data_IF_206028083948
#
_entry.id   IF_206028083948
#
_cell.length_a   1.000
_cell.length_b   1.000
_cell.length_c   1.000
_cell.angle_alpha   90.00
_cell.angle_beta   90.00
_cell.angle_gamma   90.00
#
_symmetry.space_group_name_H-M   'P 1'
#
loop_
_entity.id
_entity.type
_entity.pdbx_description
1 polymer ?
#
# COMPACT_ATOMS: atom_id res chain seq x y z
N UNK A 1 14.25 -12.44 -12.67
CA UNK A 1 15.28 -12.34 -11.99
C UNK A 1 15.00 -13.19 -10.85
N UNK A 2 16.28 -14.53 -10.70
CA UNK A 2 16.14 -15.55 -9.69
C UNK A 2 16.63 -14.78 -8.82
N UNK A 3 15.89 -14.75 -7.37
CA UNK A 3 16.67 -14.17 -6.16
C UNK A 3 17.50 -15.03 -5.42
N UNK A 4 18.79 -14.99 -5.14
CA UNK A 4 19.37 -15.72 -4.58
C UNK A 4 19.24 -15.71 -2.87
N UNK A 5 19.64 -16.93 -2.09
CA UNK A 5 19.35 -16.81 -0.58
C UNK A 5 19.75 -15.29 -0.14
N UNK A 6 21.42 -15.29 -0.37
CA UNK A 6 21.81 -13.66 0.37
C UNK A 6 21.17 -12.95 0.10
N UNK A 7 20.50 -12.80 -1.29
CA UNK A 7 19.60 -11.51 -1.56
C UNK A 7 18.40 -11.78 -0.57
N UNK A 8 17.58 -12.67 -0.46
CA UNK A 8 16.85 -12.92 0.57
C UNK A 8 17.05 -12.77 1.42
N UNK A 9 17.49 -12.97 2.66
CA UNK A 9 18.51 -12.76 3.66
C UNK A 9 18.73 -11.10 3.72
N UNK A 10 18.70 -10.50 3.03
CA UNK A 10 19.31 -9.25 3.17
C UNK A 10 18.25 -8.64 3.10
N UNK A 11 17.50 -8.49 2.16
CA UNK A 11 15.50 -8.53 2.31
C UNK A 11 15.01 -8.89 3.22
N UNK A 12 15.01 -9.86 4.62
CA UNK A 12 14.93 -10.26 5.18
C UNK A 12 15.24 -9.01 6.88
N UNK A 13 16.35 -8.71 6.12
CA UNK A 13 17.01 -8.10 7.71
C UNK A 13 16.45 -6.63 7.57
N UNK A 14 16.52 -6.25 6.30
CA UNK A 14 15.60 -4.86 6.08
C UNK A 14 14.08 -4.73 6.40
N UNK A 15 13.69 -5.93 6.89
CA UNK A 15 12.40 -5.52 7.09
C UNK A 15 11.86 -4.66 8.64
N UNK A 16 10.77 -4.33 8.35
CA UNK A 16 10.79 -3.18 9.34
C UNK A 16 8.91 -3.50 10.19
N UNK A 17 8.36 -4.39 9.29
CA UNK A 17 6.85 -4.75 8.90
C UNK A 17 6.35 -5.89 9.42
N UNK A 18 5.41 -6.00 9.85
CA UNK A 18 4.65 -7.14 9.74
C UNK A 18 3.20 -7.14 9.89
N UNK A 19 2.32 -7.96 9.64
CA UNK A 19 0.96 -7.91 9.72
C UNK A 19 0.27 -8.38 11.11
N UNK A 20 -1.02 -7.22 11.76
CA UNK A 20 -1.30 -7.77 13.15
C UNK A 20 -2.83 -7.36 12.92
N UNK A 21 -3.16 -7.79 13.89
CA UNK A 21 -4.98 -7.43 14.15
C UNK A 21 -4.79 -6.06 14.68
N UNK A 22 -5.55 -5.16 13.74
CA UNK A 22 -5.62 -3.69 14.17
C UNK A 22 -6.87 -3.79 15.02
N UNK A 23 -7.39 -2.20 15.65
CA UNK A 23 -8.29 -1.71 16.41
C UNK A 23 -9.39 -0.45 15.96
N UNK A 24 -8.55 -0.78 14.73
CA UNK A 24 -9.59 0.45 14.10
C UNK A 24 -10.41 -0.52 13.08
N UNK A 25 -9.58 -1.46 12.53
CA UNK A 25 -10.40 -2.29 11.51
C UNK A 25 -9.98 -3.47 10.76
N UNK A 26 -9.79 -4.70 11.18
CA UNK A 26 -9.14 -6.08 10.92
C UNK A 26 -7.86 -6.52 10.51
N UNK A 27 -7.28 -6.03 9.78
CA UNK A 27 -5.52 -6.31 9.46
C UNK A 27 -5.11 -5.46 9.30
N UNK A 28 -4.16 -4.55 10.22
CA UNK A 28 -2.83 -3.83 10.29
C UNK A 28 -1.74 -4.50 9.80
N UNK A 29 -0.98 -3.09 10.14
CA UNK A 29 0.31 -3.05 9.78
C UNK A 29 1.38 -2.52 10.58
N UNK A 30 1.94 -3.65 11.35
CA UNK A 30 2.46 -2.76 12.80
C UNK A 30 4.42 -2.91 12.29
N UNK A 31 5.02 -2.01 13.44
CA UNK A 31 6.42 -1.88 13.31
C UNK A 31 6.84 -3.32 14.24
N UNK A 32 7.81 -4.11 13.87
CA UNK A 32 8.51 -5.13 14.07
C UNK A 32 9.73 -4.92 15.32
N UNK A 33 10.49 -3.46 14.69
CA UNK A 33 11.30 -2.81 15.22
C UNK A 33 11.17 -1.44 15.02
N UNK A 34 11.63 -0.33 15.91
CA UNK A 34 11.56 1.10 15.56
C UNK A 34 11.79 1.46 14.07
N UNK A 35 11.48 2.05 13.65
CA UNK A 35 11.62 2.78 12.46
C UNK A 35 11.80 4.26 12.62
N UNK A 36 12.78 4.65 11.63
CA UNK A 36 13.73 5.75 11.86
C UNK A 36 12.43 7.19 10.98
N UNK A 37 12.21 8.11 11.12
CA UNK A 37 11.73 9.09 10.88
C UNK A 37 12.52 9.46 9.20
N UNK A 38 11.07 9.37 8.12
CA UNK A 38 11.91 9.88 7.16
C UNK A 38 12.08 8.81 5.84
N UNK A 39 11.92 7.45 6.42
CA UNK A 39 11.88 6.18 5.56
C UNK A 39 11.09 5.78 4.98
N UNK A 40 11.42 4.96 3.96
CA UNK A 40 10.26 4.19 3.42
C UNK A 40 10.35 2.70 4.09
N UNK A 41 9.38 2.63 4.90
CA UNK A 41 9.02 0.93 5.98
C UNK A 41 9.53 0.04 4.92
N UNK A 42 8.43 0.23 3.42
CA UNK A 42 8.08 -1.14 2.50
C UNK A 42 9.21 -0.60 1.30
N UNK A 43 10.54 -1.22 1.44
CA UNK A 43 11.42 -1.82 0.41
C UNK A 43 10.40 -2.33 -1.16
N UNK A 44 10.49 -1.69 -2.36
CA UNK A 44 10.48 -2.25 -3.28
C UNK A 44 11.32 -2.91 -3.75
N UNK A 45 10.35 -4.04 -3.91
CA UNK A 45 11.32 -5.78 -4.38
C UNK A 45 10.98 -5.38 -5.96
N UNK A 46 12.35 -5.15 -6.47
CA UNK A 46 12.56 -4.97 -8.09
C UNK A 46 11.29 -5.51 -9.09
N UNK A 47 11.29 -6.96 -8.24
CA UNK A 47 10.38 -7.69 -9.45
C UNK A 47 8.71 -7.78 -9.61
N UNK A 48 8.53 -7.09 -8.89
CA UNK A 48 6.92 -6.58 -8.43
C UNK A 48 6.66 -5.57 -10.27
N UNK A 49 6.27 -5.98 -11.35
CA UNK A 49 5.42 -5.06 -11.96
C UNK A 49 3.87 -4.49 -11.85
N UNK A 50 3.93 -3.28 -11.95
CA UNK A 50 3.00 -2.59 -12.29
C UNK A 50 1.68 -2.09 -13.13
N UNK A 51 0.76 -2.66 -13.23
CA UNK A 51 -0.24 -2.51 -14.65
C UNK A 51 -0.87 -1.78 -14.10
N UNK A 52 -1.10 -0.61 -14.93
CA UNK A 52 -2.71 0.06 -14.77
C UNK A 52 -3.96 -0.68 -15.54
N UNK A 53 -4.46 -0.26 -14.98
CA UNK A 53 -6.28 -0.80 -15.34
C UNK A 53 -6.84 0.23 -15.32
N UNK A 54 -7.61 0.48 -16.54
CA UNK A 54 -8.65 1.15 -16.73
C UNK A 54 -9.99 0.67 -16.47
N UNK A 55 -11.17 1.75 -16.18
CA UNK A 55 -12.49 1.03 -16.01
C UNK A 55 -12.96 -0.12 -17.11
N UNK A 56 -12.66 0.32 -18.36
CA UNK A 56 -12.86 -0.56 -19.48
C UNK A 56 -12.16 -2.12 -19.03
N UNK A 57 -11.01 -1.93 -18.76
CA UNK A 57 -10.33 -3.40 -18.41
C UNK A 57 -11.08 -4.39 -17.50
N UNK A 58 -11.86 -3.36 -16.49
CA UNK A 58 -12.55 -4.25 -15.41
C UNK A 58 -13.81 -4.79 -15.70
N UNK A 59 -14.43 -4.29 -16.72
CA UNK A 59 -15.36 -4.72 -17.47
C UNK A 59 -15.63 -6.47 -18.10
N UNK A 60 -14.29 -6.52 -18.69
CA UNK A 60 -14.05 -7.77 -18.93
C UNK A 60 -13.58 -8.95 -18.40
N UNK A 61 -13.80 -8.65 -16.49
CA UNK A 61 -13.54 -9.64 -15.46
C UNK A 61 -14.74 -9.63 -14.72
N UNK A 62 -15.04 -11.30 -14.18
CA UNK A 62 -15.97 -11.16 -13.56
C UNK A 62 -16.70 -10.36 -12.26
N UNK A 63 -17.61 -10.05 -12.28
CA UNK A 63 -18.01 -8.70 -11.88
C UNK A 63 -17.60 -9.15 -9.95
N UNK A 64 -17.47 -10.20 -9.99
CA UNK A 64 -17.08 -10.25 -8.09
C UNK A 64 -15.96 -10.15 -8.00
N UNK A 65 -14.73 -9.89 -9.07
CA UNK A 65 -13.35 -9.74 -9.06
C UNK A 65 -13.09 -8.36 -9.50
N UNK A 66 -13.86 -7.37 -10.51
CA UNK A 66 -14.02 -6.08 -10.51
C UNK A 66 -14.34 -5.36 -9.24
N UNK A 67 -15.46 -5.67 -8.46
CA UNK A 67 -16.06 -4.99 -7.54
C UNK A 67 -14.69 -5.21 -6.07
N UNK A 68 -13.90 -6.42 -5.75
CA UNK A 68 -12.75 -6.40 -5.22
C UNK A 68 -12.16 -5.60 -5.77
N UNK A 69 -11.40 -5.43 -6.83
CA UNK A 69 -9.64 -4.46 -7.15
C UNK A 69 -10.86 -2.94 -6.83
N UNK A 70 -11.71 -2.55 -7.23
CA UNK A 70 -12.79 -1.54 -7.21
C UNK A 70 -13.06 -1.29 -5.12
N UNK A 71 -12.90 -2.22 -4.03
CA UNK A 71 -13.08 -1.90 -3.02
C UNK A 71 -11.38 -1.98 -2.58
N UNK A 72 -10.42 -2.55 -2.89
CA UNK A 72 -9.43 -2.62 -2.14
C UNK A 72 -7.82 -1.82 -3.15
N UNK A 73 -8.06 -1.57 -4.22
CA UNK A 73 -7.64 -0.72 -4.80
C UNK A 73 -7.90 1.05 -5.15
N UNK A 74 -7.17 1.90 -4.56
CA UNK A 74 -7.24 3.21 -4.86
C UNK A 74 -6.97 3.82 -6.25
N UNK A 75 -8.18 4.61 -6.92
CA UNK A 75 -7.79 4.58 -7.86
C UNK A 75 -7.26 5.95 -8.26
N UNK A 76 -6.46 6.03 -8.81
CA UNK A 76 -5.16 7.18 -9.29
C UNK A 76 -5.41 7.44 -10.72
N UNK A 77 -5.93 8.61 -10.89
CA UNK A 77 -5.93 9.63 -12.13
C UNK A 77 -6.35 8.64 -13.32
N UNK A 78 -7.99 8.30 -12.90
CA UNK A 78 -8.86 7.36 -13.28
C UNK A 78 -8.58 5.59 -13.64
N UNK A 79 -7.30 5.32 -13.13
CA UNK A 79 -6.72 3.91 -13.28
C UNK A 79 -6.56 3.46 -11.85
N UNK A 80 -6.71 2.04 -11.99
CA UNK A 80 -6.92 0.96 -10.71
C UNK A 80 -4.81 0.85 -11.26
N UNK A 81 -3.95 0.49 -9.69
CA UNK A 81 -2.68 -0.30 -10.60
C UNK A 81 -2.52 -1.47 -9.59
N UNK A 82 -2.09 -2.63 -10.09
CA UNK A 82 -2.50 -3.61 -9.94
C UNK A 82 -1.18 -4.40 -9.88
N UNK A 83 -0.16 -5.18 -8.96
CA UNK A 83 0.46 -6.07 -9.31
C UNK A 83 -0.18 -7.16 -10.82
N UNK A 84 1.38 -7.37 -11.14
CA UNK A 84 1.44 -8.34 -11.90
C UNK A 84 0.37 -10.01 -11.91
N UNK A 85 0.67 -10.45 -10.88
CA UNK A 85 -0.16 -11.22 -9.73
C UNK A 85 -0.99 -11.33 -9.54
N UNK A 86 -2.36 -10.26 -9.84
CA UNK A 86 -3.04 -9.78 -9.04
C UNK A 86 -3.48 -9.75 -7.80
N UNK A 87 -5.12 -10.40 -7.15
CA UNK A 87 -5.36 -10.04 -5.96
C UNK A 87 -4.33 -10.54 -4.92
N UNK A 88 -4.19 -11.66 -5.29
CA UNK A 88 -3.42 -12.90 -4.11
C UNK A 88 -2.33 -12.88 -3.84
N UNK A 89 -1.33 -11.79 -4.27
CA UNK A 89 -0.15 -11.31 -4.24
C UNK A 89 -0.24 -9.57 -3.85
N UNK A 90 -0.98 -9.76 -2.86
CA UNK A 90 -1.21 -8.04 -2.69
C UNK A 90 -0.16 -7.91 -1.57
N UNK A 91 0.78 -6.78 -1.58
CA UNK A 91 2.10 -6.61 -0.81
C UNK A 91 1.30 -6.13 0.79
N UNK A 92 1.83 -6.57 2.12
CA UNK A 92 1.89 -6.00 3.13
C UNK A 92 1.39 -4.42 3.10
N UNK A 93 1.62 -3.35 2.34
CA UNK A 93 1.25 -1.59 2.38
C UNK A 93 0.07 -1.56 1.80
N UNK A 94 -0.77 -2.50 1.32
CA UNK A 94 -2.16 -2.44 0.87
C UNK A 94 -2.71 -2.63 2.01
N UNK A 95 -2.12 -2.91 2.68
CA UNK A 95 -3.33 -2.75 4.73
C UNK A 95 -2.51 -2.18 5.51
N UNK A 96 -2.27 -0.95 5.14
CA UNK A 96 -2.04 0.01 5.91
C UNK A 96 -3.32 0.84 6.01
N UNK A 97 -3.80 0.95 7.67
CA UNK A 97 -5.25 1.39 8.30
C UNK A 97 -5.00 3.08 7.31
N UNK A 98 -6.47 3.71 7.54
CA UNK A 98 -6.46 5.01 7.83
C UNK A 98 -6.60 5.38 8.72
N UNK A 99 -5.93 6.91 9.34
CA UNK A 99 -6.01 7.59 10.26
C UNK A 99 -5.92 9.32 9.94
N UNK A 100 -6.56 9.57 10.73
CA UNK A 100 -6.66 11.56 10.25
C UNK A 100 -5.35 11.78 11.46
N UNK A 101 -4.66 10.64 11.74
CA UNK A 101 -3.42 11.21 12.75
C UNK A 101 -2.39 10.29 12.47
N UNK A 102 -1.92 10.41 10.56
CA UNK A 102 -0.98 9.46 10.52
C UNK A 102 0.28 9.45 10.71
N UNK A 103 1.07 8.63 10.61
CA UNK A 103 2.62 8.74 10.95
C UNK A 103 3.35 7.80 9.86
N UNK A 104 2.46 7.61 8.81
CA UNK A 104 3.12 7.94 6.98
C UNK A 104 2.34 8.99 6.10
N UNK A 105 3.30 8.95 5.72
CA UNK A 105 2.89 9.77 4.09
C UNK A 105 3.21 9.76 3.10
N UNK A 106 1.80 9.37 1.69
CA UNK A 106 2.31 8.71 0.93
C UNK A 106 2.65 9.96 -0.40
N UNK A 107 3.71 9.47 -0.82
CA UNK A 107 4.93 9.95 -1.99
C UNK A 107 4.39 9.64 -3.15
N UNK A 108 3.93 10.47 -3.91
CA UNK A 108 3.80 10.29 -5.34
C UNK A 108 5.16 10.30 -6.06
N UNK A 109 5.47 9.92 -7.17
CA UNK A 109 6.39 10.17 -7.64
C UNK A 109 6.18 10.96 -8.87
N UNK A 110 7.15 12.05 -9.73
CA UNK A 110 6.84 12.74 -10.58
C UNK A 110 6.89 11.96 -12.15
N UNK A 111 6.99 10.73 -11.81
CA UNK A 111 7.44 9.77 -13.30
C UNK A 111 5.85 8.74 -13.12
N UNK A 112 5.35 9.10 -14.51
CA UNK A 112 3.70 8.55 -15.00
C UNK A 112 3.49 6.74 -14.68
N UNK A 113 4.74 5.95 -14.27
CA UNK A 113 4.73 4.99 -13.90
C UNK A 113 5.36 4.41 -12.77
N UNK A 114 5.71 5.49 -11.93
CA UNK A 114 6.62 4.85 -10.40
C UNK A 114 4.87 4.62 -9.54
N UNK A 115 5.53 3.75 -8.33
CA UNK A 115 5.12 4.17 -7.36
C UNK A 115 4.92 4.92 -6.43
N UNK A 116 3.64 5.17 -5.75
CA UNK A 116 3.81 5.70 -4.49
C UNK A 116 4.43 5.17 -3.55
N UNK A 117 5.40 5.89 -2.83
CA UNK A 117 5.75 5.11 -1.91
C UNK A 117 5.72 5.28 -0.78
N UNK A 118 5.72 5.03 0.52
CA UNK A 118 5.30 5.47 2.15
C UNK A 118 6.22 5.96 2.46
N UNK A 119 6.34 7.33 2.96
CA UNK A 119 7.27 8.09 3.96
C UNK A 119 6.60 8.48 5.27
N UNK A 120 7.52 7.52 6.59
CA UNK A 120 7.48 7.59 8.00
C UNK A 120 7.38 9.56 8.29
N UNK A 121 6.88 9.91 8.91
CA UNK A 121 6.52 11.40 9.27
C UNK A 121 7.18 11.48 10.65
N UNK A 122 7.26 10.69 11.68
CA UNK A 122 7.85 10.96 12.67
C UNK A 122 8.46 9.44 12.48
N UNK A 123 9.34 9.23 14.26
CA UNK A 123 9.71 8.11 14.67
C UNK A 123 8.98 6.91 14.75
N UNK A 124 9.01 5.53 14.62
CA UNK A 124 7.71 4.68 14.81
C UNK A 124 8.45 3.51 15.43
N UNK A 125 7.67 3.42 16.96
CA UNK A 125 8.22 2.64 17.72
C UNK A 125 7.68 0.80 17.45
N UNK A 126 8.48 -0.01 17.69
CA UNK A 126 8.58 -0.76 18.04
C UNK A 126 6.52 -1.25 18.52
N UNK A 127 6.05 -2.28 17.99
CA UNK A 127 4.67 -2.32 17.96
C UNK A 127 3.86 -1.26 17.75
N UNK A 128 3.76 -0.21 17.25
CA UNK A 128 2.82 0.73 16.99
C UNK A 128 2.34 0.43 15.38
N UNK A 129 0.92 0.64 15.45
CA UNK A 129 0.29 0.44 14.01
C UNK A 129 0.92 1.71 12.89
N UNK A 130 0.99 1.43 12.01
CA UNK A 130 1.17 1.94 10.83
C UNK A 130 0.29 2.70 10.07
N UNK A 131 -0.16 3.81 10.00
CA UNK A 131 -1.15 4.90 9.29
C UNK A 131 -1.37 5.65 7.93
N UNK A 132 -1.40 5.69 7.48
CA UNK A 132 -1.68 6.91 6.45
C UNK A 132 -3.04 7.67 5.81
N UNK A 133 -3.58 9.11 5.64
CA UNK A 133 -4.99 9.51 5.78
C UNK A 133 -4.89 9.70 4.17
N UNK A 134 -6.00 8.35 3.70
CA UNK A 134 -6.20 8.17 3.07
C UNK A 134 -7.06 9.68 1.68
N UNK A 135 -7.31 10.22 2.34
CA UNK A 135 -7.73 11.37 2.10
C UNK A 135 -6.70 12.34 0.96
N UNK A 136 -5.57 12.09 1.94
CA UNK A 136 -4.07 12.77 1.23
C UNK A 136 -3.85 11.95 -0.50
N UNK A 137 -4.39 10.68 -0.65
CA UNK A 137 -3.18 9.66 -1.65
C UNK A 137 -4.25 9.56 -3.00
N UNK A 138 -5.34 10.72 -3.13
CA UNK A 138 -6.41 10.46 -4.14
C UNK A 138 -7.71 11.54 -4.72
N UNK A 139 -7.35 12.55 -3.60
CA UNK A 139 -7.94 13.95 -4.37
C UNK A 139 -9.74 13.29 -3.38
N UNK A 140 -10.64 13.35 -4.66
CA UNK A 140 -12.15 13.35 -4.12
C UNK A 140 -12.47 12.22 -4.76
N UNK A 141 -12.00 11.55 -5.37
CA UNK A 141 -11.83 10.18 -5.81
C UNK A 141 -12.33 9.50 -4.53
N UNK A 142 -11.31 9.25 -4.07
CA UNK A 142 -10.99 8.73 -2.47
C UNK A 142 -12.46 9.25 -1.07
N UNK A 143 -12.66 10.26 -1.02
CA UNK A 143 -13.84 9.98 -0.49
C UNK A 143 -15.11 9.98 -0.70
N UNK A 144 -15.61 9.75 -2.54
CA UNK A 144 -16.39 9.13 -2.83
C UNK A 144 -16.55 7.16 -2.71
N UNK A 145 -15.30 6.94 -3.00
CA UNK A 145 -14.48 5.38 -2.56
C UNK A 145 -14.67 5.30 -1.21
N UNK A 146 -14.40 5.71 -0.11
CA UNK A 146 -14.94 5.66 1.35
C UNK A 146 -15.77 6.62 1.74
N UNK A 147 -16.74 6.05 2.26
CA UNK A 147 -17.72 7.64 2.79
C UNK A 147 -17.69 7.70 3.75
N UNK A 148 -16.31 6.75 5.09
CA UNK A 148 -16.21 6.98 6.22
C UNK A 148 -14.89 7.87 6.24
N UNK A 149 -14.51 8.72 5.15
CA UNK A 149 -13.65 9.29 5.01
C UNK A 149 -14.15 11.22 5.14
N UNK A 150 -15.63 11.00 5.41
CA UNK A 150 -16.28 12.48 5.96
C UNK A 150 -15.36 13.35 6.97
#
# INVERSE_FOLDING_TARGET
MIINKNKLLQNLSETYCSFGVSKVEGVGVFAIRDIPKGINPFPIIVAEQIIPLEEKDLLSLPVEIAEKIKQLIVRCDKRYFMYNLGLNNMGIRFHVNHSKNPNLTLHTPQFKNSYASFKTTKKIKKGEELFYDYSTSGGDSLKKQFKFLK
#
